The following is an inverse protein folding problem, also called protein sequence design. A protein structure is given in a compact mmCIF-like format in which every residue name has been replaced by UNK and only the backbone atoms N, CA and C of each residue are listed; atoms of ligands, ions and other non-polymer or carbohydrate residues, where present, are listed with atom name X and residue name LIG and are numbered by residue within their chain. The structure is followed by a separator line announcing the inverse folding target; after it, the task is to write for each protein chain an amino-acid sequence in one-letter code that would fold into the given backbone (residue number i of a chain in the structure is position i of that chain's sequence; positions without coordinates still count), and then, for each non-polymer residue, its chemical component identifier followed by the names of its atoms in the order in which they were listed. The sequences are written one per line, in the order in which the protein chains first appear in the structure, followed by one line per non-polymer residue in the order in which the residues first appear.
data_IF_355956132138
#
_entry.id   IF_355956132138
#
_cell.length_a   1.000
_cell.length_b   1.000
_cell.length_c   1.000
_cell.angle_alpha   90.00
_cell.angle_beta   90.00
_cell.angle_gamma   90.00
#
_symmetry.space_group_name_H-M   'P 1'
#
loop_
_entity.id
_entity.type
_entity.pdbx_description
1 polymer ?
#
# COMPACT_ATOMS: atom_id res chain seq x y z
N UNK A 1 12.31 -0.58 5.19
CA UNK A 1 13.15 0.10 6.46
C UNK A 1 12.25 1.72 6.40
N UNK A 2 12.04 1.99 7.64
CA UNK A 2 11.58 3.66 7.72
C UNK A 2 12.33 4.35 8.80
N UNK A 3 12.62 5.64 8.49
CA UNK A 3 14.20 6.62 8.92
C UNK A 3 12.50 7.61 9.10
N UNK A 4 12.93 8.82 10.03
CA UNK A 4 12.89 10.03 10.48
C UNK A 4 13.20 11.14 9.39
N UNK A 5 12.63 11.53 8.65
CA UNK A 5 13.41 12.73 7.74
C UNK A 5 13.66 14.24 8.15
N UNK A 6 14.68 14.84 8.38
CA UNK A 6 14.52 16.38 8.78
C UNK A 6 15.49 17.09 7.79
N UNK A 7 15.67 18.37 7.78
CA UNK A 7 16.32 19.31 6.96
C UNK A 7 17.89 18.61 7.23
N UNK A 8 18.65 17.91 8.38
CA UNK A 8 19.53 17.71 8.30
C UNK A 8 19.92 15.88 7.54
N UNK A 9 18.79 15.61 6.84
CA UNK A 9 18.77 14.05 6.45
C UNK A 9 18.04 12.89 6.82
N UNK A 10 18.24 12.05 6.71
CA UNK A 10 17.95 10.47 7.41
C UNK A 10 18.37 10.68 8.99
N UNK A 11 17.42 10.38 9.94
CA UNK A 11 17.57 10.04 11.25
C UNK A 11 18.11 8.60 11.42
N UNK A 12 17.43 8.13 12.73
CA UNK A 12 17.96 7.08 13.63
C UNK A 12 16.65 5.83 12.42
N UNK A 13 17.10 5.00 11.83
CA UNK A 13 16.00 3.99 11.85
C UNK A 13 14.62 3.64 12.81
N UNK A 14 13.63 3.32 12.33
CA UNK A 14 12.48 2.51 13.38
C UNK A 14 13.05 1.28 13.25
N UNK A 15 12.19 0.76 14.46
CA UNK A 15 11.95 -0.90 14.66
C UNK A 15 11.61 -0.82 13.46
N UNK A 16 11.87 -2.34 13.22
CA UNK A 16 10.62 -2.85 12.23
C UNK A 16 9.24 -3.40 13.00
N UNK A 17 8.52 -3.32 11.80
CA UNK A 17 7.36 -3.85 12.52
C UNK A 17 7.18 -5.56 13.42
N UNK A 18 6.44 -5.70 14.05
CA UNK A 18 6.24 -6.95 15.13
C UNK A 18 6.21 -8.12 13.96
N UNK A 19 4.92 -7.93 13.23
CA UNK A 19 4.71 -8.76 12.21
C UNK A 19 5.34 -8.19 10.86
N UNK A 20 6.68 -8.99 10.22
CA UNK A 20 6.78 -8.43 8.87
C UNK A 20 5.75 -8.26 7.88
N UNK A 21 6.31 -7.96 6.63
CA UNK A 21 5.32 -8.44 5.15
C UNK A 21 5.54 -9.66 4.80
N UNK A 22 4.99 -10.46 4.27
CA UNK A 22 5.26 -11.52 3.69
C UNK A 22 6.54 -12.14 2.93
N UNK A 23 6.81 -10.93 2.44
CA UNK A 23 8.15 -10.94 1.15
C UNK A 23 8.41 -9.64 0.81
N UNK A 24 9.43 -10.02 -0.04
CA UNK A 24 10.58 -8.83 0.02
C UNK A 24 9.59 -7.49 -0.47
N UNK A 25 9.85 -6.25 -0.31
CA UNK A 25 9.21 -4.90 -0.24
C UNK A 25 9.64 -4.40 -1.65
N UNK A 26 8.32 -4.31 -2.26
CA UNK A 26 8.85 -3.72 -3.99
C UNK A 26 8.19 -2.27 -4.43
N UNK A 27 7.47 -1.72 -3.08
CA UNK A 27 6.89 -0.64 -3.23
C UNK A 27 6.10 -0.14 -1.87
N UNK A 28 6.56 1.50 -1.84
CA UNK A 28 5.71 1.66 -0.40
C UNK A 28 5.15 2.99 -0.48
N UNK A 29 4.09 3.71 0.38
CA UNK A 29 3.58 4.77 0.11
C UNK A 29 2.72 4.91 1.28
N UNK A 30 2.59 6.44 1.75
CA UNK A 30 2.01 7.22 3.30
C UNK A 30 0.74 7.21 2.69
N UNK A 31 0.01 6.95 3.32
CA UNK A 31 -1.60 7.43 3.36
C UNK A 31 -1.55 9.55 3.47
N UNK A 32 -2.42 10.27 2.58
CA UNK A 32 -2.05 11.49 2.94
C UNK A 32 -2.18 12.20 4.76
N UNK A 33 -2.12 11.34 5.74
CA UNK A 33 -2.12 12.13 7.10
C UNK A 33 -1.05 11.76 7.30
N UNK A 34 -0.10 10.77 6.75
CA UNK A 34 1.03 9.94 7.30
C UNK A 34 1.12 8.69 8.28
N UNK A 35 -0.15 8.59 8.54
CA UNK A 35 -0.43 7.74 9.67
C UNK A 35 -0.52 6.16 9.52
N UNK A 36 -0.89 5.89 7.91
CA UNK A 36 -0.82 4.66 7.41
C UNK A 36 0.17 4.40 6.34
N UNK A 37 1.20 3.19 6.73
CA UNK A 37 2.04 2.67 5.11
C UNK A 37 1.74 1.83 4.73
N UNK A 38 1.86 1.37 3.41
CA UNK A 38 1.13 0.96 2.80
C UNK A 38 3.07 -0.21 2.15
N UNK A 39 2.71 -1.31 2.09
CA UNK A 39 3.68 -1.84 1.57
C UNK A 39 3.51 -3.15 0.33
N UNK A 40 4.18 -2.92 -1.14
CA UNK A 40 3.63 -3.84 -1.91
C UNK A 40 4.61 -5.00 -1.77
N UNK A 41 4.39 -5.92 -2.46
CA UNK A 41 5.59 -7.07 -1.61
C UNK A 41 5.48 -8.48 -2.54
N UNK A 42 6.40 -9.32 -2.56
CA UNK A 42 6.43 -10.40 -3.96
C UNK A 42 5.31 -11.73 -3.48
N UNK A 43 5.51 -11.49 -2.55
CA UNK A 43 4.26 -13.00 -1.57
C UNK A 43 3.22 -12.57 -0.64
N UNK A 44 2.48 -13.17 -1.68
CA UNK A 44 0.58 -13.26 -0.97
C UNK A 44 1.19 -13.24 0.66
N UNK A 45 0.13 -12.25 1.74
CA UNK A 45 -0.68 -10.90 0.96
C UNK A 45 0.31 -9.55 0.50
N UNK A 46 0.09 -9.86 -1.01
CA UNK A 46 0.68 -8.43 -1.86
C UNK A 46 0.65 -7.21 -1.26
N UNK A 47 -0.08 -6.99 -0.29
CA UNK A 47 -0.74 -5.49 -0.15
C UNK A 47 -0.86 -5.34 1.29
N UNK A 48 0.34 -5.03 2.63
CA UNK A 48 -0.03 -4.82 3.85
C UNK A 48 0.41 -3.60 4.07
N UNK A 49 -0.30 -3.29 5.09
CA UNK A 49 -0.74 -1.94 5.18
C UNK A 49 -0.41 -2.06 7.11
N UNK A 50 0.48 -0.83 7.45
CA UNK A 50 0.94 -0.69 9.03
C UNK A 50 0.40 0.49 9.40
N UNK A 51 -0.28 0.50 10.56
CA UNK A 51 -0.35 1.76 10.95
C UNK A 51 1.07 2.36 11.55
N UNK A 52 1.03 3.93 11.32
CA UNK A 52 2.61 4.28 11.59
C UNK A 52 1.99 5.43 12.46
N UNK A 53 2.85 5.34 13.56
CA UNK A 53 2.84 6.64 14.57
C UNK A 53 4.46 6.82 15.22
N UNK A 54 5.00 7.23 15.06
CA UNK A 54 6.00 7.86 15.04
C UNK A 54 7.33 5.68 15.14
N UNK A 55 7.22 5.41 14.03
CA UNK A 55 7.40 3.75 13.55
C UNK A 55 6.23 2.77 13.10
N UNK A 56 6.65 1.57 12.91
CA UNK A 56 5.46 0.81 12.51
C UNK A 56 4.70 0.48 13.81
N UNK A 57 3.20 0.30 13.63
CA UNK A 57 3.12 -0.43 14.67
C UNK A 57 1.81 -1.57 14.25
N UNK A 58 0.92 -1.96 14.59
CA UNK A 58 0.00 -3.21 14.50
C UNK A 58 -0.45 -2.96 12.94
N UNK A 59 -0.06 -4.10 12.55
CA UNK A 59 -0.69 -4.62 11.18
C UNK A 59 -2.25 -4.91 10.42
N UNK A 60 -3.12 -3.61 9.60
CA UNK A 60 -4.16 -4.41 9.48
C UNK A 60 -4.58 -5.53 8.97
N UNK A 61 -5.86 -5.89 9.21
CA UNK A 61 -5.97 -6.94 8.62
C UNK A 61 -6.13 -7.29 6.92
N UNK A 62 -5.59 -7.70 6.40
CA UNK A 62 -5.58 -8.14 4.83
C UNK A 62 -6.88 -7.98 3.75
N UNK A 63 -7.08 -7.29 3.32
CA UNK A 63 -8.53 -6.92 2.05
C UNK A 63 -8.76 -8.83 2.07
N UNK A 64 -10.21 -9.25 1.87
CA UNK A 64 -10.51 -10.49 1.77
C UNK A 64 -10.23 -11.08 0.01
N UNK A 65 -9.96 -9.72 -0.71
CA UNK A 65 -10.10 -10.47 -1.81
C UNK A 65 -8.64 -9.81 -2.30
N UNK A 66 -7.31 -10.39 -2.27
CA UNK A 66 -6.21 -9.62 -3.02
C UNK A 66 -5.99 -10.65 -4.37
N UNK A 67 -5.53 -9.90 -5.37
CA UNK A 67 -4.78 -10.38 -6.71
C UNK A 67 -3.73 -10.23 -7.18
N UNK A 68 -2.89 -10.86 -7.74
CA UNK A 68 -2.07 -10.56 -8.28
C UNK A 68 -0.55 -11.48 -7.31
N UNK A 69 0.56 -11.46 -7.95
CA UNK A 69 1.46 -12.70 -7.56
C UNK A 69 2.59 -11.25 -6.46
N UNK A 70 2.96 -10.45 -7.61
CA UNK A 70 3.40 -8.95 -6.88
C UNK A 70 2.83 -7.84 -6.68
N UNK A 71 2.91 -7.06 -5.67
CA UNK A 71 2.74 -6.06 -5.33
C UNK A 71 3.80 -4.83 -5.87
N UNK A 72 3.73 -4.67 -7.34
CA UNK A 72 4.83 -4.05 -7.72
C UNK A 72 4.49 -2.02 -7.26
N UNK A 73 3.44 -1.91 -7.03
CA UNK A 73 3.26 -0.53 -7.19
C UNK A 73 2.20 -0.37 -6.03
N UNK A 74 2.40 0.91 -5.34
CA UNK A 74 1.11 1.40 -4.24
C UNK A 74 0.86 2.66 -4.19
N UNK A 75 -0.69 2.68 -3.85
CA UNK A 75 -0.66 4.47 -3.51
C UNK A 75 -1.86 4.65 -2.49
N UNK A 76 -1.91 5.32 -2.09
CA UNK A 76 -3.00 6.37 -1.34
C UNK A 76 -3.79 7.32 -2.25
N UNK A 77 -5.28 7.29 -1.82
CA UNK A 77 -6.13 8.48 -2.87
C UNK A 77 -5.34 9.91 -2.41
N UNK A 78 -5.78 10.99 -2.70
CA UNK A 78 -5.27 12.54 -2.36
C UNK A 78 -6.17 12.77 -0.83
N UNK A 79 -7.84 11.95 -1.15
CA UNK A 79 -8.45 11.62 0.14
C UNK A 79 -8.49 10.81 1.35
N UNK A 80 -7.64 10.18 1.25
CA UNK A 80 -7.54 9.09 1.99
C UNK A 80 -8.21 7.91 2.04
N UNK A 81 -9.46 7.60 1.73
CA UNK A 81 -10.53 6.69 1.37
C UNK A 81 -10.29 5.76 0.64
N UNK A 82 -8.95 5.24 -0.35
CA UNK A 82 -8.78 4.81 -1.21
C UNK A 82 -7.30 3.88 -1.47
N UNK A 83 -7.13 3.13 -1.81
CA UNK A 83 -6.11 2.44 -1.60
C UNK A 83 -5.28 1.92 -2.66
N UNK A 84 -4.81 1.41 -3.80
CA UNK A 84 -4.68 1.08 -4.85
C UNK A 84 -2.99 0.04 -5.30
N UNK A 85 -3.16 -0.76 -5.59
CA UNK A 85 -1.69 -1.96 -5.88
C UNK A 85 -1.84 -2.16 -7.09
N UNK A 86 -0.85 -1.94 -7.95
CA UNK A 86 -0.32 -2.45 -9.51
C UNK A 86 0.17 -3.86 -9.38
N UNK A 87 0.31 -4.86 -10.09
CA UNK A 87 0.35 -6.16 -9.82
C UNK A 87 0.82 -6.89 -11.38
N UNK A 88 1.27 -7.91 -10.94
CA UNK A 88 1.62 -8.95 -12.17
C UNK A 88 0.41 -9.46 -13.17
N UNK A 89 -0.71 -9.95 -12.13
CA UNK A 89 -1.74 -10.83 -12.41
C UNK A 89 -3.06 -9.84 -12.85
N UNK A 90 -3.71 -10.67 -13.96
CA UNK A 90 -4.77 -10.03 -14.38
C UNK A 90 -5.91 -9.57 -13.01
N UNK A 91 -6.31 -8.34 -12.80
CA UNK A 91 -6.53 -7.43 -13.84
C UNK A 91 -5.23 -6.37 -13.65
N UNK A 92 -4.14 -6.65 -13.26
CA UNK A 92 -2.88 -6.05 -13.19
C UNK A 92 -2.99 -4.49 -12.34
N UNK A 93 -4.36 -4.33 -11.70
CA UNK A 93 -4.70 -3.04 -10.84
C UNK A 93 -5.88 -3.55 -9.95
N UNK A 94 -5.69 -3.40 -8.55
CA UNK A 94 -6.50 -3.57 -7.55
C UNK A 94 -6.88 -1.96 -6.94
N UNK A 95 -7.85 -1.81 -6.62
CA UNK A 95 -7.87 -0.87 -5.92
C UNK A 95 -8.89 -1.10 -4.87
N UNK A 96 -9.02 -0.64 -3.62
CA UNK A 96 -9.90 -1.16 -1.93
C UNK A 96 -10.42 0.31 -1.20
N UNK A 97 -11.60 0.33 -1.08
CA UNK A 97 -12.07 1.19 0.17
C UNK A 97 -11.08 1.34 1.35
N UNK A 98 -10.60 2.76 1.47
CA UNK A 98 -9.70 1.99 3.06
C UNK A 98 -10.69 3.43 3.73
N UNK A 99 -10.20 3.02 5.38
CA UNK A 99 -10.28 3.64 6.37
C UNK A 99 -8.54 3.88 6.98
N UNK A 100 -8.53 5.21 7.60
CA UNK A 100 -7.37 4.98 8.71
C UNK A 100 -7.26 4.58 9.65
N UNK A 101 -8.81 3.96 10.21
CA UNK A 101 -9.29 3.58 11.93
C UNK A 101 -9.14 2.02 11.77
N UNK A 102 -9.96 1.62 10.47
CA UNK A 102 -10.69 0.40 10.51
C UNK A 102 -9.85 -0.40 9.32
N UNK A 103 -8.80 0.08 8.62
CA UNK A 103 -8.45 -0.86 7.48
C UNK A 103 -9.25 -0.58 5.81
N UNK A 104 -9.09 -2.18 5.71
CA UNK A 104 -9.60 -2.36 4.37
C UNK A 104 -11.28 -2.23 4.28
N UNK A 105 -12.07 -1.78 3.39
CA UNK A 105 -13.17 -1.93 3.07
C UNK A 105 -12.89 -2.79 1.74
N UNK A 106 -14.46 -2.41 0.64
CA UNK A 106 -14.56 -3.54 -0.54
C UNK A 106 -14.00 -2.90 -1.40
N UNK A 107 -13.19 -4.26 -2.22
CA UNK A 107 -12.58 -4.24 -3.24
C UNK A 107 -13.22 -3.18 -4.51
N UNK A 108 -12.86 -2.31 -5.11
CA UNK A 108 -13.41 -1.89 -6.24
C UNK A 108 -13.73 -2.59 -7.83
N UNK A 109 -14.83 -2.29 -8.25
CA UNK A 109 -14.61 -2.88 -9.21
C UNK A 109 -13.54 -2.84 -10.38
N UNK A 110 -13.41 -4.02 -11.33
CA UNK A 110 -12.20 -3.67 -12.12
C UNK A 110 -12.05 -2.61 -12.76
N UNK A 111 -11.38 -2.00 -13.23
CA UNK A 111 -11.61 -1.18 -14.98
C UNK A 111 -12.43 -1.49 -16.00
N UNK A 112 -13.21 -1.16 -16.44
CA UNK A 112 -13.97 -1.93 -18.03
C UNK A 112 -13.30 -2.36 -19.26
N UNK A 113 -11.71 -1.28 -19.17
CA UNK A 113 -10.49 -1.71 -19.97
C UNK A 113 -9.41 -2.17 -19.31
N UNK A 114 -8.84 -3.24 -19.44
CA UNK A 114 -7.76 -3.33 -17.99
C UNK A 114 -6.58 -3.15 -19.03
N UNK A 115 -5.44 -2.34 -17.88
CA UNK A 115 -4.16 -2.34 -18.42
C UNK A 115 -3.52 -3.88 -19.15
N UNK A 116 -2.42 -3.48 -20.56
CA UNK A 116 -2.59 -4.82 -21.24
C UNK A 116 -1.55 -5.99 -20.57
N UNK A 117 -0.84 -5.31 -19.76
CA UNK A 117 0.28 -5.99 -19.11
C UNK A 117 0.26 -5.93 -17.62
N UNK A 118 1.50 -6.52 -16.79
CA UNK A 118 1.96 -5.89 -16.09
C UNK A 118 2.17 -4.26 -15.28
N UNK A 119 1.09 -4.61 -14.35
CA UNK A 119 1.55 -3.15 -13.51
C UNK A 119 2.68 -2.91 -12.46
N UNK A 120 3.42 -1.85 -13.23
CA UNK A 120 4.69 -1.84 -12.33
C UNK A 120 4.40 -0.56 -11.31
N UNK A 121 3.58 0.52 -11.70
CA UNK A 121 3.47 1.60 -10.46
C UNK A 121 1.88 2.22 -10.79
N UNK A 122 1.19 2.84 -10.00
CA UNK A 122 -0.08 3.06 -9.79
C UNK A 122 0.11 4.60 -9.11
N UNK A 123 -1.02 5.39 -9.35
CA UNK A 123 -0.89 6.73 -8.97
C UNK A 123 -2.32 7.28 -8.93
N UNK A 124 -3.11 7.68 -7.76
CA UNK A 124 -4.13 8.62 -8.04
C UNK A 124 -4.30 10.20 -8.44
N UNK A 125 -4.83 10.85 -9.35
CA UNK A 125 -5.05 12.36 -9.41
C UNK A 125 -5.46 13.00 -8.10
N UNK A 126 -5.03 13.71 -8.13
CA UNK A 126 -5.46 14.78 -6.99
C UNK A 126 -6.85 15.24 -7.14
N UNK A 127 -7.49 15.21 -6.60
CA UNK A 127 -9.29 15.04 -6.43
C UNK A 127 -9.43 17.14 -6.77
N UNK A 128 -10.29 17.38 -7.70
CA UNK A 128 -9.92 18.56 -8.09
C UNK A 128 -11.82 19.05 -6.96
#
# INVERSE_FOLDING_TARGET
SAYPWSGAGFGVKYANPATLPAGDGLSVAFNPLGTNIAVGCITAPILNVYLFSSGFSTRFTDPSIQGGANGNGVAFSSTGDAIAVAHNQTPFISAYQWNAGYGFGLKFANPTTLPTGTGNAVAFTVSA
#
